data_IF_371140582755
#
_entry.id   IF_371140582755
#
_cell.length_a   1.000
_cell.length_b   1.000
_cell.length_c   1.000
_cell.angle_alpha   90.00
_cell.angle_beta   90.00
_cell.angle_gamma   90.00
#
_symmetry.space_group_name_H-M   'P 1'
#
loop_
_entity.id
_entity.type
_entity.pdbx_description
1 polymer ?
#
# COMPACT_ATOMS: atom_id res chain seq x y z
N UNK A 1 -22.52 22.27 -11.17
CA UNK A 1 -21.07 22.53 -11.24
C UNK A 1 -19.96 21.19 -11.59
N UNK A 2 -19.34 21.79 -11.89
CA UNK A 2 -17.86 20.73 -11.46
C UNK A 2 -17.42 21.54 -10.75
N UNK A 3 -16.25 20.62 -9.67
CA UNK A 3 -15.61 21.84 -8.93
C UNK A 3 -13.91 22.49 -9.38
N UNK A 4 -13.70 23.95 -9.22
CA UNK A 4 -12.63 24.13 -9.87
C UNK A 4 -11.26 23.58 -9.93
N UNK A 5 -11.19 22.21 -8.76
CA UNK A 5 -10.20 21.31 -8.98
C UNK A 5 -10.32 19.88 -8.94
N UNK A 6 -10.44 19.04 -9.37
CA UNK A 6 -10.78 17.66 -8.78
C UNK A 6 -10.02 17.33 -7.36
N UNK A 7 -10.07 16.79 -6.48
CA UNK A 7 -9.44 16.21 -5.25
C UNK A 7 -8.76 15.16 -5.62
N UNK A 8 -7.83 15.31 -6.82
CA UNK A 8 -6.80 14.27 -6.75
C UNK A 8 -5.58 14.46 -6.79
N UNK A 9 -4.78 13.67 -6.19
CA UNK A 9 -3.40 13.27 -6.29
C UNK A 9 -2.78 12.84 -7.21
N UNK A 10 -1.57 13.21 -7.87
CA UNK A 10 -0.94 12.19 -8.81
C UNK A 10 0.36 11.80 -8.01
N UNK A 11 0.51 10.67 -8.42
CA UNK A 11 2.00 9.63 -7.91
C UNK A 11 2.21 8.74 -9.49
N UNK A 12 3.51 9.09 -9.66
CA UNK A 12 4.17 8.52 -10.47
C UNK A 12 5.06 7.44 -10.48
N UNK A 13 4.91 6.31 -10.87
CA UNK A 13 6.13 4.89 -10.77
C UNK A 13 6.48 4.39 -11.86
N UNK A 14 7.89 4.08 -12.21
CA UNK A 14 7.70 3.30 -13.03
C UNK A 14 7.36 2.22 -13.70
N UNK A 15 6.98 2.09 -15.17
CA UNK A 15 5.99 0.37 -15.36
C UNK A 15 6.28 -0.40 -14.87
N UNK A 16 7.60 -1.06 -14.79
CA UNK A 16 7.59 -2.60 -13.54
C UNK A 16 7.01 -2.21 -12.39
N UNK A 17 6.51 -1.00 -11.76
CA UNK A 17 6.20 -0.75 -10.53
C UNK A 17 4.97 -0.81 -10.22
N UNK A 18 4.42 -0.19 -11.44
CA UNK A 18 2.27 0.02 -11.83
C UNK A 18 2.20 -1.36 -11.85
N UNK A 19 2.68 -2.46 -12.75
CA UNK A 19 1.72 -3.75 -13.21
C UNK A 19 1.87 -4.84 -12.56
N UNK A 20 2.09 -4.56 -10.82
CA UNK A 20 1.68 -5.77 -9.78
C UNK A 20 1.02 -5.13 -8.88
N UNK A 21 0.58 -6.29 -8.11
CA UNK A 21 -0.36 -6.15 -6.83
C UNK A 21 -1.64 -5.32 -7.21
N UNK A 22 -1.84 -5.37 -8.62
CA UNK A 22 -3.06 -4.29 -9.53
C UNK A 22 -4.17 -5.72 -8.76
N UNK A 23 -5.40 -5.37 -8.53
CA UNK A 23 -6.46 -6.12 -9.13
C UNK A 23 -7.57 -5.24 -9.88
N UNK A 24 -8.93 -5.75 -9.74
CA UNK A 24 -10.28 -5.42 -10.45
C UNK A 24 -10.92 -5.01 -8.77
N UNK A 25 -11.78 -3.79 -8.59
CA UNK A 25 -12.95 -3.36 -7.58
C UNK A 25 -13.76 -3.07 -8.39
N UNK A 26 -15.41 -3.43 -8.23
CA UNK A 26 -16.07 -2.77 -8.55
C UNK A 26 -16.46 -1.35 -7.15
N UNK A 27 -16.40 -0.70 -7.79
CA UNK A 27 -16.75 1.36 -7.08
C UNK A 27 -17.81 1.80 -7.66
N UNK A 28 -18.90 1.54 -6.74
CA UNK A 28 -20.37 2.23 -7.36
C UNK A 28 -20.76 1.69 -8.87
N UNK A 29 -20.18 0.75 -9.33
CA UNK A 29 -21.07 -0.03 -10.62
C UNK A 29 -19.97 0.16 -11.30
N UNK A 30 -18.59 0.87 -11.26
CA UNK A 30 -17.17 0.93 -12.08
C UNK A 30 -16.62 -0.08 -11.70
N UNK A 31 -15.72 -0.86 -12.77
CA UNK A 31 -14.44 -1.52 -12.89
C UNK A 31 -13.68 -0.94 -12.55
N UNK A 32 -12.85 -0.32 -11.31
CA UNK A 32 -12.16 0.38 -11.59
C UNK A 32 -10.29 -0.41 -10.44
N UNK A 33 -9.30 -0.70 -11.66
CA UNK A 33 -7.81 -1.00 -11.11
C UNK A 33 -7.40 -0.32 -9.66
N UNK A 34 -7.64 -0.82 -8.93
CA UNK A 34 -7.06 -0.89 -7.48
C UNK A 34 -5.60 -1.82 -6.95
N UNK A 35 -4.66 -1.04 -5.83
CA UNK A 35 -3.96 -1.74 -5.10
C UNK A 35 -4.41 -3.27 -4.47
N UNK A 36 -3.81 -4.41 -4.30
CA UNK A 36 -4.03 -5.46 -3.45
C UNK A 36 -3.68 -5.00 -2.01
N UNK A 37 -3.99 -5.56 -1.31
CA UNK A 37 -3.55 -5.21 0.29
C UNK A 37 -2.02 -5.23 0.66
N UNK A 38 -1.51 -6.19 0.33
CA UNK A 38 -0.04 -6.66 0.53
C UNK A 38 1.04 -5.37 -0.30
N UNK A 39 0.57 -4.90 -1.43
CA UNK A 39 0.68 -3.81 -2.19
C UNK A 39 0.47 -2.28 -1.58
N UNK A 40 -0.68 -1.69 -1.27
CA UNK A 40 -1.06 -0.78 0.11
C UNK A 40 -0.20 -0.89 1.08
N UNK A 41 0.12 -1.65 1.19
CA UNK A 41 0.82 -1.58 2.96
C UNK A 41 2.38 -1.47 2.36
N UNK A 42 2.84 -1.88 0.93
CA UNK A 42 4.28 -1.40 0.91
C UNK A 42 4.28 0.14 0.35
N UNK A 43 3.24 -0.02 -0.22
CA UNK A 43 3.07 1.94 -0.44
C UNK A 43 3.33 2.93 0.48
N UNK A 44 2.13 2.34 1.44
CA UNK A 44 2.49 2.87 2.98
C UNK A 44 4.11 3.05 3.29
N UNK A 45 4.38 2.07 3.91
CA UNK A 45 6.07 2.03 3.80
C UNK A 45 6.70 3.35 2.96
N UNK A 46 6.73 3.24 1.87
CA UNK A 46 7.23 3.44 0.95
C UNK A 46 6.88 5.43 0.66
N UNK A 47 5.75 5.74 1.40
CA UNK A 47 5.43 7.24 1.44
C UNK A 47 5.22 7.37 2.71
N UNK A 48 5.49 6.79 3.74
CA UNK A 48 5.45 6.71 5.33
C UNK A 48 6.08 8.56 5.63
N UNK A 49 7.03 9.11 5.31
CA UNK A 49 7.32 10.60 5.23
C UNK A 49 6.24 11.56 4.48
N UNK A 50 5.40 11.14 3.65
CA UNK A 50 4.22 11.77 3.26
C UNK A 50 3.02 11.84 4.13
N UNK A 51 2.68 10.52 4.06
CA UNK A 51 1.23 10.20 4.93
C UNK A 51 1.35 9.77 6.59
N UNK A 52 2.73 10.60 6.86
CA UNK A 52 3.07 10.20 8.67
C UNK A 52 3.17 9.11 9.05
N UNK A 53 4.26 8.80 9.87
CA UNK A 53 4.81 7.51 10.36
C UNK A 53 3.85 6.70 11.25
N UNK A 54 2.63 7.40 11.93
CA UNK A 54 1.86 6.59 13.17
C UNK A 54 0.64 6.44 12.21
N UNK A 55 0.52 6.52 10.83
CA UNK A 55 -0.26 5.86 9.76
C UNK A 55 -0.07 5.06 8.99
N UNK A 56 1.39 5.16 8.66
CA UNK A 56 2.20 3.60 8.60
C UNK A 56 2.52 2.52 9.29
N UNK A 57 1.86 2.82 11.01
CA UNK A 57 2.34 1.88 11.40
C UNK A 57 0.85 1.33 12.19
N UNK A 58 0.03 1.99 11.52
CA UNK A 58 -1.72 1.70 11.93
C UNK A 58 -2.13 1.06 10.38
N UNK A 59 -1.37 1.46 9.64
CA UNK A 59 -1.77 0.66 8.30
C UNK A 59 -1.52 -0.78 8.53
N UNK A 60 -0.17 -1.15 8.94
CA UNK A 60 1.04 -2.22 9.30
C UNK A 60 0.18 -3.18 10.08
N UNK A 61 -0.24 -2.98 11.79
CA UNK A 61 -1.03 -3.30 12.37
C UNK A 61 -2.09 -3.70 12.22
N UNK A 62 -2.80 -2.93 11.44
CA UNK A 62 -4.17 -3.17 10.68
C UNK A 62 -4.45 -4.52 9.62
N UNK A 63 -2.94 -4.50 9.12
CA UNK A 63 -3.08 -5.45 7.90
C UNK A 63 -2.31 -6.65 8.47
N UNK A 64 -2.13 -6.36 10.01
CA UNK A 64 -1.49 -8.12 10.52
C UNK A 64 -2.03 -8.60 11.04
N UNK A 65 -3.59 -7.84 11.12
CA UNK A 65 -4.57 -8.53 12.15
C UNK A 65 -5.46 -9.08 11.04
N UNK A 66 -5.71 -8.83 9.65
CA UNK A 66 -6.08 -9.76 8.73
C UNK A 66 -6.47 -10.81 9.06
N UNK A 67 -7.26 -11.66 8.70
CA UNK A 67 -6.85 -12.92 8.32
C UNK A 67 -6.68 -13.75 7.05
N UNK A 68 -6.84 -13.15 5.96
CA UNK A 68 -6.53 -13.38 4.24
C UNK A 68 -5.43 -12.24 3.84
N UNK A 69 -4.60 -12.45 5.17
CA UNK A 69 -3.09 -11.48 5.20
C UNK A 69 -1.99 -12.41 4.08
N UNK A 70 -1.53 -12.08 3.47
CA UNK A 70 -0.60 -13.09 2.66
C UNK A 70 1.24 -12.45 2.96
N UNK A 71 1.95 -13.11 3.80
CA UNK A 71 2.78 -12.54 4.37
C UNK A 71 3.83 -12.69 3.16
N UNK A 72 4.14 -14.07 2.42
CA UNK A 72 4.68 -14.23 1.31
C UNK A 72 4.68 -13.16 0.48
N UNK A 73 3.26 -13.00 -0.64
CA UNK A 73 3.43 -11.90 -1.23
C UNK A 73 4.19 -10.56 -0.88
N UNK A 74 3.80 -10.03 0.80
CA UNK A 74 4.01 -8.61 1.33
C UNK A 74 5.66 -8.88 1.14
N UNK A 75 6.28 -10.02 1.09
CA UNK A 75 7.19 -9.84 1.37
C UNK A 75 8.28 -9.81 -0.15
N UNK A 76 7.56 -9.99 -1.00
CA UNK A 76 8.35 -10.66 -2.49
C UNK A 76 7.86 -8.45 -2.88
N UNK A 77 6.59 -7.73 -2.60
CA UNK A 77 6.33 -6.93 -3.15
C UNK A 77 7.14 -6.06 -2.03
N UNK A 78 7.13 -5.70 -0.72
CA UNK A 78 8.41 -5.02 -0.39
C UNK A 78 10.03 -5.09 -0.91
N UNK A 79 10.28 -6.27 -1.83
CA UNK A 79 11.66 -6.18 -2.03
C UNK A 79 11.67 -5.95 -3.09
N UNK A 80 10.50 -5.78 -4.08
CA UNK A 80 10.56 -5.12 -5.21
C UNK A 80 10.47 -3.80 -5.28
N UNK A 81 9.56 -3.19 -4.51
CA UNK A 81 9.56 -1.63 -3.85
C UNK A 81 10.82 -0.87 -3.15
N UNK A 82 12.00 -1.65 -3.06
CA UNK A 82 12.89 -1.59 -2.14
C UNK A 82 12.67 -0.89 -0.56
N UNK A 83 11.27 -1.69 -0.06
CA UNK A 83 11.17 -1.11 1.42
C UNK A 83 11.25 -2.05 2.14
N UNK A 84 11.71 -3.50 1.76
CA UNK A 84 11.75 -4.27 2.77
C UNK A 84 12.34 -4.15 3.61
N UNK A 85 13.62 -3.47 4.44
CA UNK A 85 14.52 -3.45 5.42
C UNK A 85 13.36 -2.44 6.61
N UNK A 86 12.80 -1.85 5.96
CA UNK A 86 11.78 -0.40 6.34
C UNK A 86 10.87 -0.95 7.27
N UNK A 87 10.14 -2.03 6.22
CA UNK A 87 8.57 -2.95 6.69
C UNK A 87 9.07 -4.14 7.65
N UNK A 88 10.47 -4.64 7.45
CA UNK A 88 11.19 -5.38 8.68
C UNK A 88 11.15 -4.73 9.85
N UNK A 89 11.39 -3.37 10.14
CA UNK A 89 11.68 -2.86 11.31
C UNK A 89 10.38 -2.30 11.85
N UNK A 90 9.27 -1.89 11.16
CA UNK A 90 8.28 -1.98 11.70
C UNK A 90 7.34 -3.35 12.39
N UNK A 91 7.72 -4.38 11.39
CA UNK A 91 6.98 -5.58 11.83
C UNK A 91 7.58 -5.91 13.32
N UNK A 92 8.87 -6.02 13.12
CA UNK A 92 9.64 -6.02 14.63
C UNK A 92 8.94 -5.06 16.04
N UNK A 93 8.60 -4.03 15.84
CA UNK A 93 8.35 -3.15 16.58
C UNK A 93 6.56 -3.14 17.07
N UNK A 94 5.94 -3.98 15.70
CA UNK A 94 4.42 -4.49 15.97
C UNK A 94 4.36 -5.55 16.98
N UNK A 95 5.19 -6.77 16.28
CA UNK A 95 5.13 -8.00 17.24
C UNK A 95 5.53 -7.78 18.73
N UNK A 96 6.33 -6.60 19.57
CA UNK A 96 6.33 -6.10 20.69
C UNK A 96 5.19 -5.95 21.58
#
# INVERSE_FOLDING_TARGET
MLPHALPIELYYWKKENLEFGIMDADISGYKVHITDMERSVCDAVKYRNKIGLDVCAEVIRTYLKKPNRNLARLQDYAKRLRVFNTLKNYLEIAIE
#
